data_IF_427423303982
#
_entry.id   IF_427423303982
#
_cell.length_a   1.000
_cell.length_b   1.000
_cell.length_c   1.000
_cell.angle_alpha   90.00
_cell.angle_beta   90.00
_cell.angle_gamma   90.00
#
_symmetry.space_group_name_H-M   'P 1'
#
loop_
_entity.id
_entity.type
_entity.pdbx_description
1 polymer ?
#
# COMPACT_ATOMS: atom_id res chain seq x y z
N UNK A 1 2.21 -21.22 18.83
CA UNK A 1 2.10 -19.38 17.80
C UNK A 1 1.71 -19.69 16.58
N UNK A 2 2.62 -20.33 15.92
CA UNK A 2 2.15 -20.35 14.07
C UNK A 2 0.04 -20.92 13.82
N UNK A 3 -0.31 -21.45 14.67
CA UNK A 3 -1.64 -21.80 14.55
C UNK A 3 -2.30 -19.93 14.60
N UNK A 4 -2.07 -19.47 15.25
CA UNK A 4 -2.66 -17.85 15.79
C UNK A 4 -1.97 -17.24 14.34
N UNK A 5 -0.67 -17.09 13.87
CA UNK A 5 -0.26 -16.49 12.70
C UNK A 5 -1.72 -16.57 11.36
N UNK A 6 -1.85 -17.88 11.68
CA UNK A 6 -2.84 -18.68 10.72
C UNK A 6 -3.84 -17.90 10.27
N UNK A 7 -4.89 -18.04 11.82
CA UNK A 7 -5.50 -17.46 12.15
C UNK A 7 -5.86 -16.27 11.31
N UNK A 8 -5.16 -15.24 12.34
CA UNK A 8 -4.61 -14.04 11.70
C UNK A 8 -5.55 -13.88 10.64
N UNK A 9 -4.67 -14.45 9.58
CA UNK A 9 -4.19 -14.27 8.26
C UNK A 9 -5.77 -15.11 7.03
N UNK A 10 -6.41 -15.84 7.99
CA UNK A 10 -7.82 -16.20 7.55
C UNK A 10 -8.27 -15.23 8.10
N UNK A 11 -9.21 -14.49 9.17
CA UNK A 11 -9.72 -13.88 9.83
C UNK A 11 -9.84 -11.99 9.16
N UNK A 12 -8.27 -11.84 8.42
CA UNK A 12 -8.08 -10.64 8.05
C UNK A 12 -8.52 -10.75 6.07
N UNK A 13 -8.84 -12.14 6.02
CA UNK A 13 -8.79 -12.59 4.73
C UNK A 13 -10.15 -12.69 4.29
N UNK A 14 -11.44 -13.31 5.46
CA UNK A 14 -12.56 -13.34 5.29
C UNK A 14 -12.95 -11.93 5.48
N UNK A 15 -12.51 -10.61 6.60
CA UNK A 15 -13.46 -9.76 6.19
C UNK A 15 -13.38 -8.69 5.20
N UNK A 16 -11.83 -9.34 4.41
CA UNK A 16 -11.51 -8.27 3.26
C UNK A 16 -12.78 -8.98 2.23
N UNK A 17 -12.85 -10.27 2.27
CA UNK A 17 -13.11 -10.62 1.02
C UNK A 17 -15.33 -10.28 1.43
N UNK A 18 -16.05 -9.78 2.45
CA UNK A 18 -16.84 -9.02 2.88
C UNK A 18 -17.28 -7.86 2.44
N UNK A 19 -16.01 -6.79 2.08
CA UNK A 19 -15.74 -5.50 1.71
C UNK A 19 -16.05 -5.29 0.26
N UNK A 20 -16.77 -6.41 -0.77
CA UNK A 20 -16.95 -6.22 -2.07
C UNK A 20 -16.02 -5.12 -2.65
N UNK A 21 -14.46 -5.26 -2.42
CA UNK A 21 -13.72 -4.40 -3.00
C UNK A 21 -13.79 -4.54 -4.48
N UNK A 22 -14.06 -5.53 -5.34
CA UNK A 22 -14.20 -5.03 -7.27
C UNK A 22 -15.41 -4.27 -6.98
N UNK A 23 -16.31 -3.52 -6.31
CA UNK A 23 -17.35 -2.20 -6.91
C UNK A 23 -16.35 -0.99 -6.38
N UNK A 24 -15.55 -1.49 -6.06
CA UNK A 24 -14.64 0.08 -5.54
C UNK A 24 -13.71 0.14 -6.87
N UNK A 25 -13.80 -0.07 -7.87
CA UNK A 25 -12.98 -0.25 -9.02
C UNK A 25 -12.89 1.83 -9.92
N UNK A 26 -14.12 1.94 -9.64
CA UNK A 26 -14.42 3.54 -10.16
C UNK A 26 -13.40 4.79 -9.32
N UNK A 27 -13.01 4.29 -8.37
CA UNK A 27 -13.17 5.02 -6.95
C UNK A 27 -11.57 4.71 -6.08
N UNK A 28 -10.70 5.44 -6.98
CA UNK A 28 -9.07 5.26 -6.73
C UNK A 28 -8.61 5.38 -5.29
N UNK A 29 -9.27 6.37 -4.64
CA UNK A 29 -9.35 6.28 -3.31
C UNK A 29 -10.00 5.44 -2.41
N UNK A 30 -10.75 4.58 -2.43
CA UNK A 30 -11.48 3.07 -2.18
C UNK A 30 -10.42 2.39 -2.52
N UNK A 31 -10.61 1.96 -3.49
CA UNK A 31 -9.82 0.63 -3.70
C UNK A 31 -8.44 0.84 -3.28
N UNK A 32 -7.60 1.93 -3.23
CA UNK A 32 -6.62 1.62 -2.46
C UNK A 32 -6.39 1.35 -1.26
N UNK A 33 -7.37 1.65 -0.19
CA UNK A 33 -7.48 1.46 1.17
C UNK A 33 -7.33 -0.33 0.73
N UNK A 34 -8.25 -0.60 0.01
CA UNK A 34 -8.45 -2.18 0.35
C UNK A 34 -7.51 -3.07 -0.29
N UNK A 35 -6.57 -2.36 -0.95
CA UNK A 35 -5.40 -3.05 -2.00
C UNK A 35 -4.39 -3.01 -0.97
N UNK A 36 -4.46 -1.86 -0.19
CA UNK A 36 -3.19 -1.55 1.23
C UNK A 36 -4.43 -2.53 2.13
N UNK A 37 -5.33 -2.96 2.61
CA UNK A 37 -5.57 -4.08 3.61
C UNK A 37 -5.29 -5.44 2.66
N UNK A 38 -5.43 -5.76 1.43
CA UNK A 38 -5.08 -6.67 1.57
C UNK A 38 -3.40 -7.40 1.59
N UNK A 39 -2.31 -6.50 1.78
CA UNK A 39 -1.55 -6.59 2.27
C UNK A 39 -0.83 -7.77 3.40
N UNK A 40 -2.04 -7.07 4.70
CA UNK A 40 -2.20 -7.81 6.05
C UNK A 40 -2.30 -9.25 5.98
N UNK A 41 -4.07 -9.85 5.31
CA UNK A 41 -3.59 -11.01 5.04
C UNK A 41 -2.42 -11.74 4.44
N UNK A 42 -1.66 -11.23 3.81
CA UNK A 42 -0.85 -11.61 2.53
C UNK A 42 0.89 -11.77 3.59
N UNK A 43 0.83 -10.90 4.07
CA UNK A 43 1.96 -11.06 5.25
C UNK A 43 1.69 -11.79 6.40
N UNK A 44 1.00 -12.22 6.92
CA UNK A 44 0.26 -12.40 7.55
C UNK A 44 0.22 -14.71 7.44
N UNK A 45 -0.21 -14.74 6.07
CA UNK A 45 0.14 -15.98 5.30
C UNK A 45 1.54 -16.49 5.63
N UNK A 46 2.36 -15.44 4.91
CA UNK A 46 3.59 -15.60 4.66
C UNK A 46 4.26 -15.76 5.85
N UNK A 47 4.12 -15.42 6.83
CA UNK A 47 5.30 -15.52 7.89
C UNK A 47 4.53 -17.10 9.23
N UNK A 48 3.21 -17.46 8.67
CA UNK A 48 2.81 -18.37 9.03
C UNK A 48 3.35 -19.45 8.32
N UNK A 49 4.13 -19.53 6.88
CA UNK A 49 4.91 -20.56 5.89
C UNK A 49 6.40 -20.50 6.77
N UNK A 50 6.88 -19.57 7.06
CA UNK A 50 7.85 -18.80 7.39
C UNK A 50 8.22 -20.11 8.90
N UNK A 51 7.07 -19.92 9.76
CA UNK A 51 6.66 -20.35 11.26
C UNK A 51 6.57 -21.96 11.23
N UNK A 52 6.19 -22.45 9.73
CA UNK A 52 6.16 -24.25 9.55
C UNK A 52 7.07 -24.36 9.42
N UNK A 53 8.45 -23.40 8.91
CA UNK A 53 9.87 -24.20 8.79
C UNK A 53 10.21 -24.30 6.84
N UNK A 54 8.76 -24.35 6.54
CA UNK A 54 8.70 -24.97 5.20
C UNK A 54 8.85 -23.96 3.75
N UNK A 55 9.29 -22.58 4.23
CA UNK A 55 9.10 -21.49 3.31
C UNK A 55 10.44 -20.67 3.78
N UNK A 56 11.51 -20.84 3.35
CA UNK A 56 12.81 -19.94 3.43
C UNK A 56 12.24 -18.75 2.21
N UNK A 57 11.49 -18.50 1.32
CA UNK A 57 11.35 -17.88 0.17
C UNK A 57 10.41 -16.70 1.08
N UNK A 58 9.34 -17.10 1.75
CA UNK A 58 8.77 -16.39 2.30
C UNK A 58 9.04 -15.78 3.79
N UNK A 59 10.37 -15.19 3.38
CA UNK A 59 10.93 -14.29 4.54
C UNK A 59 11.16 -12.49 4.46
N UNK A 60 10.42 -12.09 3.43
CA UNK A 60 10.45 -11.14 2.92
C UNK A 60 9.08 -10.72 3.40
N UNK A 61 7.92 -11.54 4.48
CA UNK A 61 6.41 -11.06 5.11
C UNK A 61 6.71 -9.98 6.00
N UNK A 62 8.16 -9.17 6.28
CA UNK A 62 7.78 -8.05 7.05
C UNK A 62 7.17 -6.84 5.19
N UNK A 63 7.99 -6.80 4.68
CA UNK A 63 7.59 -5.80 3.64
C UNK A 63 6.45 -5.98 2.61
N UNK A 64 5.56 -6.78 3.10
CA UNK A 64 3.94 -6.78 2.89
C UNK A 64 3.54 -6.18 3.84
N UNK A 65 3.73 -5.65 5.44
CA UNK A 65 3.22 -4.84 6.23
C UNK A 65 3.84 -3.67 5.94
N UNK A 66 5.45 -3.20 5.61
CA UNK A 66 5.97 -2.30 5.51
C UNK A 66 5.46 -1.30 4.29
N UNK A 67 5.48 -2.11 3.26
CA UNK A 67 5.72 -1.13 1.59
C UNK A 67 4.02 -1.50 1.69
N UNK A 68 3.89 -2.86 1.54
CA UNK A 68 2.13 -3.16 1.17
C UNK A 68 1.24 -2.84 1.81
N UNK A 69 1.46 -2.66 3.26
CA UNK A 69 0.00 -2.34 4.40
C UNK A 69 -0.16 -0.95 4.58
N UNK A 70 1.39 -0.75 5.28
CA UNK A 70 1.70 0.69 5.97
C UNK A 70 2.02 1.67 5.27
N UNK A 71 2.94 1.54 4.33
CA UNK A 71 3.33 2.68 3.26
C UNK A 71 2.21 3.00 2.07
N UNK A 72 1.29 2.08 2.04
CA UNK A 72 0.07 2.58 0.75
C UNK A 72 -0.65 2.91 1.30
N UNK A 73 -1.33 2.56 2.67
CA UNK A 73 -2.14 3.08 3.69
C UNK A 73 -2.21 4.14 4.34
N UNK A 74 -0.49 4.86 4.76
CA UNK A 74 -0.06 6.29 4.53
C UNK A 74 -0.41 6.85 3.51
N UNK A 75 -0.18 6.89 2.63
CA UNK A 75 -0.49 7.39 1.30
C UNK A 75 -1.61 8.22 0.82
N UNK A 76 -2.63 6.48 1.18
CA UNK A 76 -4.05 6.78 0.64
C UNK A 76 -4.92 8.03 1.37
N UNK A 77 -4.32 7.40 3.28
CA UNK A 77 -5.00 8.43 4.26
C UNK A 77 -4.48 9.37 3.99
N UNK A 78 -3.38 10.13 3.63
CA UNK A 78 -2.74 11.30 3.48
C UNK A 78 -3.31 11.94 2.72
N UNK A 79 -3.72 11.35 1.31
CA UNK A 79 -4.56 11.97 0.07
C UNK A 79 -5.62 12.34 0.45
N UNK A 80 -6.30 12.21 1.24
CA UNK A 80 -8.07 12.33 1.74
C UNK A 80 -7.49 12.92 2.61
N UNK A 81 -7.32 13.09 3.95
CA UNK A 81 -6.82 14.42 4.95
C UNK A 81 -6.33 15.64 4.00
N UNK A 82 -5.46 15.35 2.88
CA UNK A 82 -5.04 16.93 2.25
C UNK A 82 -6.38 17.35 2.07
N UNK A 83 -6.79 16.31 0.96
CA UNK A 83 -8.02 17.01 0.29
C UNK A 83 -9.18 17.57 1.18
N UNK A 84 -9.40 16.38 1.84
CA UNK A 84 -10.75 17.38 3.68
C UNK A 84 -10.02 18.40 4.24
N UNK A 85 -8.82 18.15 4.70
CA UNK A 85 -8.67 19.40 5.53
C UNK A 85 -8.26 20.95 4.77
N UNK A 86 -7.87 20.95 3.39
CA UNK A 86 -8.23 22.23 2.87
C UNK A 86 -9.26 22.22 1.60
N UNK A 87 -10.48 22.05 2.11
CA UNK A 87 -11.95 21.99 1.67
C UNK A 87 -12.16 21.97 -0.08
N UNK A 88 -11.38 20.46 -0.25
CA UNK A 88 -11.12 20.36 -1.64
C UNK A 88 -11.94 19.37 -2.10
N UNK A 89 -12.69 18.54 -3.09
CA UNK A 89 -13.53 17.44 -3.43
C UNK A 89 -12.80 16.32 -3.42
N UNK A 90 -13.24 15.45 -2.39
CA UNK A 90 -12.68 14.11 -2.43
C UNK A 90 -12.60 13.39 -3.92
N UNK A 91 -11.45 13.78 -4.78
CA UNK A 91 -11.11 13.60 -6.17
C UNK A 91 -9.69 13.65 -6.05
N UNK A 92 -9.19 12.49 -6.76
CA UNK A 92 -7.92 12.41 -6.90
C UNK A 92 -7.41 12.34 -8.40
N UNK A 93 -6.62 13.12 -8.79
CA UNK A 93 -6.09 13.25 -10.33
C UNK A 93 -5.18 11.53 -10.58
N UNK A 94 -4.75 11.52 -11.87
CA UNK A 94 -3.95 10.65 -12.52
C UNK A 94 -2.88 10.47 -11.88
N UNK A 95 -1.86 12.02 -11.84
CA UNK A 95 -0.56 11.73 -11.07
C UNK A 95 -0.55 10.61 -9.62
N UNK A 96 -1.78 10.82 -8.58
CA UNK A 96 -2.21 10.23 -7.13
C UNK A 96 -2.09 8.50 -7.65
N UNK A 97 -3.46 8.55 -8.80
CA UNK A 97 -3.30 6.52 -9.10
C UNK A 97 -1.95 6.08 -9.51
N UNK A 98 -1.16 6.74 -10.24
CA UNK A 98 -0.30 6.51 -10.70
C UNK A 98 0.95 6.01 -9.49
N UNK A 99 0.88 7.24 -8.50
CA UNK A 99 1.29 7.04 -6.94
C UNK A 99 1.31 5.91 -6.31
N UNK A 100 -0.14 5.71 -6.14
CA UNK A 100 -1.15 4.41 -5.45
C UNK A 100 -0.39 3.06 -6.07
N UNK A 101 -0.22 2.50 -7.49
CA UNK A 101 0.27 1.95 -8.42
C UNK A 101 1.87 1.54 -8.14
N UNK A 102 2.48 2.54 -8.00
CA UNK A 102 4.07 2.57 -7.42
C UNK A 102 4.28 1.73 -6.33
N UNK A 103 3.28 2.13 -5.34
CA UNK A 103 3.58 1.60 -4.23
C UNK A 103 3.22 0.46 -4.30
N UNK A 104 2.11 -0.01 -5.06
CA UNK A 104 1.74 -1.70 -5.01
C UNK A 104 2.66 -2.24 -5.89
N UNK A 105 3.44 -1.67 -6.63
CA UNK A 105 4.88 -2.41 -7.08
C UNK A 105 5.99 -2.66 -6.37
N UNK A 106 6.05 -1.23 -6.08
CA UNK A 106 7.22 -1.88 -5.07
C UNK A 106 7.16 -2.36 -3.71
N UNK A 107 5.62 -3.14 -3.48
CA UNK A 107 5.35 -3.92 -2.49
C UNK A 107 5.63 -5.44 -3.07
N UNK A 108 5.07 -5.23 -4.24
CA UNK A 108 5.08 -6.92 -5.33
C UNK A 108 6.81 -6.99 -5.39
N UNK A 109 7.61 -6.12 -5.48
CA UNK A 109 8.85 -6.84 -6.05
C UNK A 109 9.55 -6.93 -4.70
N UNK A 110 9.51 -6.04 -3.68
CA UNK A 110 9.69 -6.27 -2.78
C UNK A 110 9.76 -7.89 -1.79
N UNK A 111 8.48 -8.26 -1.85
CA UNK A 111 7.99 -9.29 -1.39
C UNK A 111 8.16 -10.84 -2.49
N UNK A 112 7.86 -10.82 -3.75
CA UNK A 112 8.03 -11.25 -4.72
C UNK A 112 8.80 -11.80 -5.32
N UNK A 113 10.45 -10.68 -5.60
CA UNK A 113 11.03 -10.43 -6.71
C UNK A 113 12.45 -10.67 -6.04
N UNK A 114 12.82 -11.12 -4.60
CA UNK A 114 13.87 -11.84 -4.39
C UNK A 114 13.30 -13.76 -4.86
N UNK A 115 12.11 -14.17 -4.90
CA UNK A 115 11.77 -15.47 -5.06
C UNK A 115 12.03 -15.65 -6.50
N UNK A 116 11.41 -14.71 -7.35
CA UNK A 116 11.34 -14.69 -9.05
C UNK A 116 12.90 -14.39 -9.75
N UNK A 117 13.35 -13.67 -9.02
CA UNK A 117 15.14 -13.08 -9.64
C UNK A 117 15.46 -12.95 -8.57
N UNK A 118 16.17 -14.31 -7.87
CA UNK A 118 17.06 -14.47 -6.79
C UNK A 118 19.04 -13.29 -6.83
N UNK A 119 19.30 -14.30 -8.21
CA UNK A 119 20.59 -13.54 -9.15
C UNK A 119 20.47 -11.89 -9.51
N UNK A 120 19.28 -11.49 -9.35
CA UNK A 120 19.28 -9.83 -9.76
C UNK A 120 18.73 -9.24 -8.84
N UNK A 121 19.02 -9.37 -7.34
CA UNK A 121 18.61 -8.84 -6.10
C UNK A 121 18.48 -7.51 -6.01
N UNK A 122 19.61 -7.13 -6.38
CA UNK A 122 20.25 -5.79 -6.50
C UNK A 122 19.36 -5.08 -7.41
N UNK A 123 19.28 -5.55 -8.73
CA UNK A 123 18.37 -4.54 -9.21
C UNK A 123 16.77 -4.70 -8.69
N UNK A 124 16.11 -5.63 -8.24
CA UNK A 124 14.67 -5.48 -7.49
C UNK A 124 14.76 -4.95 -6.57
N UNK A 125 15.42 -4.52 -5.60
CA UNK A 125 16.21 -3.51 -4.36
C UNK A 125 16.19 -2.03 -5.18
N UNK A 126 17.13 -2.28 -6.16
CA UNK A 126 16.72 -0.58 -6.89
C UNK A 126 15.26 -0.32 -7.12
N UNK A 127 14.87 -0.94 -7.88
CA UNK A 127 13.53 -0.73 -8.87
C UNK A 127 12.41 -0.63 -7.66
N UNK A 128 12.52 -1.25 -6.56
CA UNK A 128 11.73 -1.60 -5.21
C UNK A 128 11.89 0.19 -4.58
N UNK A 129 13.35 0.68 -4.62
CA UNK A 129 13.75 1.84 -3.78
C UNK A 129 12.91 3.71 -4.89
N UNK A 130 13.29 2.51 -6.18
CA UNK A 130 12.93 3.78 -7.24
C UNK A 130 11.32 4.03 -7.52
N UNK A 131 10.82 2.95 -7.18
CA UNK A 131 9.17 2.84 -7.20
C UNK A 131 8.59 4.08 -5.77
N UNK A 132 8.95 3.39 -4.78
CA UNK A 132 8.48 3.85 -3.33
C UNK A 132 9.00 5.47 -3.45
N UNK A 133 10.14 6.02 -4.14
CA UNK A 133 10.60 7.42 -3.77
C UNK A 133 9.74 7.90 -4.81
N UNK A 134 9.59 7.71 -5.57
CA UNK A 134 8.67 8.45 -6.77
C UNK A 134 7.10 8.42 -6.58
N UNK A 135 6.51 7.47 -6.26
CA UNK A 135 5.28 7.21 -5.25
C UNK A 135 4.99 8.50 -4.20
N UNK A 136 5.96 9.15 -3.30
CA UNK A 136 5.96 9.95 -2.30
C UNK A 136 6.35 11.19 -2.95
N UNK A 137 7.48 11.41 -4.03
CA UNK A 137 7.77 12.35 -4.54
C UNK A 137 6.26 13.28 -5.48
N UNK A 138 5.76 12.36 -6.21
CA UNK A 138 4.36 12.76 -6.70
C UNK A 138 3.57 13.08 -5.95
N UNK A 139 3.69 12.44 -4.63
CA UNK A 139 2.60 12.77 -3.58
C UNK A 139 2.91 14.50 -3.44
N UNK A 140 3.99 14.32 -2.94
CA UNK A 140 4.37 15.92 -2.42
C UNK A 140 4.58 16.96 -3.74
N UNK A 141 4.07 16.45 -4.76
CA UNK A 141 4.39 17.68 -6.00
C UNK A 141 3.24 18.02 -5.65
N UNK A 142 2.18 16.92 -6.13
CA UNK A 142 0.81 17.26 -6.10
C UNK A 142 0.01 17.95 -4.92
N UNK A 143 0.47 17.49 -3.44
CA UNK A 143 -0.31 17.85 -2.66
C UNK A 143 0.45 18.71 -1.54
N UNK A 144 1.64 19.21 -1.96
CA UNK A 144 2.83 20.26 -1.13
C UNK A 144 1.89 21.83 -1.48
N UNK A 145 1.70 22.11 -2.42
CA UNK A 145 1.35 23.33 -2.90
C UNK A 145 -0.29 23.51 -2.71
N UNK A 146 -1.36 22.45 -2.66
CA UNK A 146 -2.36 22.97 -2.15
C UNK A 146 -1.76 22.66 -0.69
N UNK A 147 -1.55 22.21 0.26
CA UNK A 147 -1.46 22.31 1.75
C UNK A 147 -0.75 23.53 2.73
N UNK A 148 0.34 24.33 1.65
CA UNK A 148 0.50 25.63 1.46
C UNK A 148 -0.60 26.89 1.07
N UNK A 149 -1.62 26.28 0.76
CA UNK A 149 -2.68 27.53 0.16
C UNK A 149 -3.73 27.58 1.19
N UNK A 150 -4.79 28.57 1.62
CA UNK A 150 -5.50 28.51 2.09
C UNK A 150 -6.95 27.79 1.63
N UNK A 151 -7.80 27.22 2.46
CA UNK A 151 -8.30 26.47 2.21
C UNK A 151 -9.86 26.70 0.90
N UNK A 152 -9.81 26.32 0.27
CA UNK A 152 -10.56 26.17 -0.99
C UNK A 152 -12.14 27.15 -0.48
N UNK A 153 -12.63 26.15 0.34
CA UNK A 153 -14.01 26.58 1.35
C UNK A 153 -14.11 28.12 1.93
N UNK A 154 -13.06 28.60 2.08
CA UNK A 154 -13.16 30.02 2.73
C UNK A 154 -13.10 29.70 4.09
N UNK A 155 -13.35 28.73 4.79
CA UNK A 155 -13.06 28.19 6.31
C UNK A 155 -12.14 28.60 6.82
N UNK A 156 -11.95 29.28 8.09
CA UNK A 156 -10.74 29.01 8.87
C UNK A 156 -10.26 27.78 9.01
N UNK A 157 -8.89 27.73 9.09
CA UNK A 157 -8.06 26.46 8.95
C UNK A 157 -8.08 26.03 10.27
#
# INVERSE_FOLDING_TARGET
HCGLVILVAILHGLRLSGWRSLRTRGDPMLWVLHLAYAWLPIGFALKGLVLLGNAAWAQHWQHAFGIGAIATMILAVSTRTALGHTGRPLRVGRPIVVAYLLLALAGALRVAGPVFWPDSYSGVLLATGISWVSAFLIFIAVYGPILGRPRADGKPG
#
